data_IF_201103122167
#
_entry.id   IF_201103122167
#
_cell.length_a   1.000
_cell.length_b   1.000
_cell.length_c   1.000
_cell.angle_alpha   90.00
_cell.angle_beta   90.00
_cell.angle_gamma   90.00
#
_symmetry.space_group_name_H-M   'P 1'
#
loop_
_entity.id
_entity.type
_entity.pdbx_description
1 polymer ?
#
# COMPACT_ATOMS: atom_id res chain seq x y z
N UNK A 1 -22.39 -4.61 27.54
CA UNK A 1 -21.84 -4.04 26.21
C UNK A 1 -22.88 -4.03 25.19
N UNK A 2 -22.60 -3.11 24.35
CA UNK A 2 -23.48 -2.44 23.57
C UNK A 2 -22.85 -2.75 21.93
N UNK A 3 -23.44 -3.88 21.49
CA UNK A 3 -23.64 -4.69 20.29
C UNK A 3 -23.42 -3.96 19.01
N UNK A 4 -22.57 -3.21 18.71
CA UNK A 4 -22.16 -2.04 17.27
C UNK A 4 -22.48 -2.37 16.12
N UNK A 5 -22.99 -3.52 15.95
CA UNK A 5 -23.66 -4.06 14.63
C UNK A 5 -24.58 -4.89 15.17
N UNK A 6 -25.81 -4.80 13.79
CA UNK A 6 -26.95 -5.67 14.16
C UNK A 6 -27.18 -6.41 13.30
N UNK A 7 -25.49 -6.89 12.16
CA UNK A 7 -25.88 -7.99 11.68
C UNK A 7 -24.54 -8.99 12.61
N UNK A 8 -24.62 -10.55 12.14
CA UNK A 8 -23.83 -11.35 12.32
C UNK A 8 -22.82 -11.11 11.44
N UNK A 9 -21.18 -10.93 12.20
CA UNK A 9 -20.10 -11.10 11.96
C UNK A 9 -19.35 -12.08 10.38
N UNK A 10 -19.61 -11.02 9.25
CA UNK A 10 -18.89 -11.62 7.74
C UNK A 10 -17.62 -11.63 7.83
N UNK A 11 -16.82 -12.65 7.66
CA UNK A 11 -15.43 -12.55 7.45
C UNK A 11 -15.24 -11.57 5.59
N UNK A 12 -14.27 -10.78 6.21
CA UNK A 12 -13.43 -9.92 5.15
C UNK A 12 -13.57 -11.31 3.76
N UNK A 13 -13.92 -10.57 2.40
CA UNK A 13 -13.71 -11.25 1.45
C UNK A 13 -11.91 -11.36 0.85
N UNK A 14 -11.87 -11.40 -0.36
CA UNK A 14 -10.37 -11.18 -0.81
C UNK A 14 -10.14 -9.18 -1.60
N UNK A 15 -11.14 -8.83 -1.50
CA UNK A 15 -11.56 -7.08 -2.10
C UNK A 15 -11.05 -6.53 -0.61
N UNK A 16 -12.09 -6.86 0.42
CA UNK A 16 -11.56 -6.21 1.52
C UNK A 16 -10.58 -6.75 2.09
N UNK A 17 -9.64 -7.27 2.11
CA UNK A 17 -8.70 -7.85 2.69
C UNK A 17 -7.65 -6.82 1.90
N UNK A 18 -7.59 -6.54 0.64
CA UNK A 18 -6.94 -5.46 -0.06
C UNK A 18 -7.07 -4.44 0.11
N UNK A 19 -7.96 -3.87 0.59
CA UNK A 19 -8.24 -2.77 0.70
C UNK A 19 -8.22 -1.69 2.23
N UNK A 20 -8.16 -2.97 3.34
CA UNK A 20 -7.86 -2.38 4.28
C UNK A 20 -6.56 -1.28 4.74
N UNK A 21 -6.28 -0.57 5.82
CA UNK A 21 -4.86 -0.09 5.91
C UNK A 21 -4.52 -0.91 6.15
N UNK A 22 -2.85 -1.25 6.03
CA UNK A 22 -1.88 -1.67 5.99
C UNK A 22 -1.95 -1.59 8.00
N UNK A 23 -2.17 -0.43 8.23
CA UNK A 23 -1.83 -0.91 10.08
C UNK A 23 -2.69 -1.52 10.63
N UNK A 24 -3.66 -2.12 9.88
CA UNK A 24 -4.54 -3.14 10.34
C UNK A 24 -4.55 -4.47 10.22
N UNK A 25 -3.39 -4.94 10.04
CA UNK A 25 -2.94 -5.98 9.99
C UNK A 25 -2.64 -6.96 11.21
N UNK A 26 -3.04 -7.88 12.10
CA UNK A 26 -2.87 -8.80 12.86
C UNK A 26 -1.39 -7.82 13.37
N UNK A 27 -1.03 -8.31 14.71
CA UNK A 27 -0.17 -7.57 15.50
C UNK A 27 0.98 -6.64 14.60
N UNK A 28 0.53 -5.81 13.58
CA UNK A 28 1.13 -5.05 13.18
C UNK A 28 1.92 -3.77 14.34
N UNK A 29 1.13 -3.48 15.13
CA UNK A 29 1.77 -2.55 15.75
C UNK A 29 2.96 -3.17 16.76
N UNK A 30 2.12 -4.51 16.83
CA UNK A 30 3.24 -5.19 18.39
C UNK A 30 4.37 -5.44 17.69
N UNK A 31 4.68 -5.57 16.32
CA UNK A 31 6.29 -5.74 15.68
C UNK A 31 6.57 -5.08 14.95
N UNK A 32 6.06 -3.38 14.86
CA UNK A 32 6.29 -2.31 13.84
C UNK A 32 7.79 -2.46 13.99
N UNK A 33 8.64 -1.94 15.20
CA UNK A 33 9.76 -2.32 15.29
C UNK A 33 10.61 -3.03 14.85
N UNK A 34 10.32 -4.00 14.25
CA UNK A 34 10.72 -5.34 13.30
C UNK A 34 10.61 -4.67 12.38
N UNK A 35 10.08 -4.38 11.68
CA UNK A 35 9.74 -4.53 10.47
C UNK A 35 10.80 -3.55 9.78
N UNK A 36 11.48 -3.59 8.79
CA UNK A 36 11.89 -2.70 7.59
C UNK A 36 11.12 -1.97 6.56
N UNK A 37 10.66 -0.80 6.29
CA UNK A 37 9.60 -0.44 5.56
C UNK A 37 10.55 0.07 4.24
N UNK A 38 9.88 -0.40 2.73
CA UNK A 38 10.49 -0.32 2.05
C UNK A 38 8.92 0.58 1.33
N UNK A 39 9.20 2.40 0.82
CA UNK A 39 8.58 2.88 0.01
C UNK A 39 8.54 2.17 -1.22
N UNK A 40 7.17 2.14 -1.91
CA UNK A 40 7.37 1.11 -3.57
C UNK A 40 6.55 2.66 -3.89
N UNK A 41 7.33 2.87 -5.05
CA UNK A 41 6.93 4.01 -6.26
C UNK A 41 6.38 3.20 -7.78
N UNK A 42 5.14 3.27 -7.78
CA UNK A 42 4.82 2.70 -9.08
C UNK A 42 5.45 3.13 -10.39
N UNK A 43 5.26 4.42 -10.60
CA UNK A 43 6.06 5.79 -11.90
C UNK A 43 7.66 5.50 -11.44
N UNK A 44 7.99 5.36 -10.13
CA UNK A 44 9.60 5.34 -9.91
C UNK A 44 10.14 4.26 -8.85
N UNK A 45 10.04 3.19 -9.18
CA UNK A 45 10.26 1.75 -8.30
C UNK A 45 12.00 1.59 -7.92
N UNK A 46 12.70 2.34 -8.83
CA UNK A 46 14.58 2.20 -8.66
C UNK A 46 14.75 2.41 -7.03
N UNK A 47 14.21 3.65 -6.21
CA UNK A 47 14.09 3.50 -4.96
C UNK A 47 14.28 1.99 -4.07
N UNK A 48 13.03 1.88 -4.18
CA UNK A 48 12.58 0.97 -3.62
C UNK A 48 13.22 -0.36 -3.85
N UNK A 49 13.44 -1.02 -5.50
CA UNK A 49 14.59 -2.19 -5.94
C UNK A 49 16.30 -1.37 -5.34
N UNK A 50 16.59 -0.67 -5.17
CA UNK A 50 17.56 -0.34 -4.23
C UNK A 50 18.00 -0.47 -3.27
N UNK A 51 16.90 -0.28 -2.33
CA UNK A 51 16.89 -0.18 -0.76
C UNK A 51 16.60 -1.78 -0.66
N UNK A 52 15.45 -2.27 -1.74
CA UNK A 52 15.50 -3.82 -1.35
C UNK A 52 16.94 -4.59 -1.80
N UNK A 53 17.48 -4.82 -2.61
CA UNK A 53 18.93 -4.79 -3.23
C UNK A 53 20.28 -5.14 -1.64
N UNK A 54 20.03 -3.44 -1.52
CA UNK A 54 20.70 -3.45 0.09
C UNK A 54 20.27 -4.23 0.94
N UNK A 55 19.46 -4.80 1.41
CA UNK A 55 18.69 -5.50 2.59
C UNK A 55 19.13 -6.47 1.94
N UNK A 56 19.38 -7.50 0.88
CA UNK A 56 19.59 -8.58 0.75
C UNK A 56 21.09 -8.54 0.25
N UNK A 57 21.94 -7.82 0.02
CA UNK A 57 23.15 -7.70 0.20
C UNK A 57 24.24 -7.88 1.73
N UNK A 58 23.47 -7.27 2.69
CA UNK A 58 23.73 -7.55 4.24
C UNK A 58 23.06 -8.97 4.55
N UNK A 59 22.54 -9.83 4.03
CA UNK A 59 22.09 -10.72 4.52
C UNK A 59 23.13 -11.76 3.72
N UNK A 60 24.08 -11.32 2.98
CA UNK A 60 24.31 -12.72 2.03
C UNK A 60 24.12 -13.46 0.77
N UNK A 61 23.16 -12.73 0.55
CA UNK A 61 22.10 -13.06 -1.04
C UNK A 61 23.10 -12.87 -1.74
N UNK A 62 23.84 -14.05 -2.56
CA UNK A 62 24.32 -13.95 -3.67
C UNK A 62 24.34 -12.97 -4.63
N UNK A 63 25.30 -12.82 -5.30
CA UNK A 63 25.22 -11.65 -6.27
C UNK A 63 24.55 -12.26 -8.16
N UNK A 64 24.63 -13.30 -7.75
CA UNK A 64 23.68 -14.00 -9.28
C UNK A 64 22.00 -13.77 -8.71
N UNK A 65 21.72 -13.62 -7.30
CA UNK A 65 20.20 -14.18 -7.29
C UNK A 65 19.92 -12.74 -7.11
N UNK A 66 20.35 -11.45 -6.62
CA UNK A 66 20.37 -10.20 -6.29
C UNK A 66 20.40 -9.59 -7.82
N UNK A 67 20.86 -9.19 -8.80
CA UNK A 67 21.20 -9.66 -10.52
C UNK A 67 19.82 -10.06 -10.79
N UNK A 68 19.60 -11.14 -10.88
CA UNK A 68 17.97 -11.92 -11.34
C UNK A 68 16.90 -10.85 -10.58
N UNK A 69 16.65 -10.84 -9.47
CA UNK A 69 15.47 -10.03 -8.77
C UNK A 69 15.63 -8.79 -8.89
N UNK A 70 16.74 -8.05 -9.71
CA UNK A 70 17.28 -6.50 -10.11
C UNK A 70 16.45 -6.81 -11.69
N UNK A 71 16.65 -7.65 -11.96
CA UNK A 71 16.21 -7.20 -13.51
C UNK A 71 14.96 -8.01 -13.73
N UNK A 72 14.03 -9.03 -12.99
CA UNK A 72 13.24 -9.36 -12.52
C UNK A 72 11.85 -7.80 -12.18
N UNK A 73 12.61 -7.16 -11.08
CA UNK A 73 11.83 -5.88 -10.66
C UNK A 73 11.80 -4.75 -11.88
N UNK A 74 12.91 -4.60 -12.54
CA UNK A 74 12.75 -3.53 -13.36
C UNK A 74 12.50 -4.25 -15.11
N UNK A 75 12.17 -5.35 -15.07
CA UNK A 75 11.52 -5.86 -16.52
C UNK A 75 10.39 -5.45 -17.04
N UNK A 76 9.63 -4.47 -16.26
CA UNK A 76 8.57 -4.29 -16.58
C UNK A 76 7.07 -4.68 -16.16
N UNK A 77 6.11 -4.06 -15.78
CA UNK A 77 4.57 -4.80 -15.43
C UNK A 77 4.08 -6.31 -15.47
N UNK A 78 3.54 -6.78 -14.76
CA UNK A 78 2.73 -8.24 -15.81
C UNK A 78 2.06 -7.91 -16.68
N UNK A 79 1.55 -8.85 -17.38
CA UNK A 79 0.71 -8.30 -18.22
C UNK A 79 -0.94 -8.32 -17.60
N UNK A 80 -1.36 -8.93 -16.52
CA UNK A 80 -2.55 -8.92 -16.32
C UNK A 80 -2.41 -7.57 -15.23
N UNK A 81 -1.62 -6.28 -15.38
CA UNK A 81 -1.93 -4.96 -14.57
C UNK A 81 -3.43 -4.53 -15.22
N UNK A 82 -3.85 -3.79 -13.75
CA UNK A 82 -5.34 -3.00 -14.25
C UNK A 82 -4.64 -1.71 -14.24
N UNK A 83 -3.28 -1.22 -13.77
CA UNK A 83 -2.18 -0.14 -14.45
C UNK A 83 -2.98 0.79 -15.30
N UNK A 84 -3.85 2.22 -15.47
CA UNK A 84 -3.82 2.82 -16.15
C UNK A 84 -5.18 2.30 -17.18
N UNK A 85 -5.90 1.31 -16.82
CA UNK A 85 -7.05 0.61 -17.53
C UNK A 85 -7.78 2.07 -17.59
N UNK A 86 -9.27 1.81 -18.39
CA UNK A 86 -10.56 2.93 -18.36
C UNK A 86 -10.94 3.00 -17.28
N UNK A 87 -11.42 1.93 -16.88
CA UNK A 87 -11.87 1.84 -15.20
C UNK A 87 -11.29 2.35 -14.20
N UNK A 88 -9.85 1.65 -13.96
CA UNK A 88 -9.32 2.78 -12.93
C UNK A 88 -8.80 3.71 -13.06
N UNK A 89 -8.98 4.37 -14.39
CA UNK A 89 -9.28 6.15 -14.50
C UNK A 89 -10.45 6.84 -14.13
N UNK A 90 -11.59 6.08 -14.45
CA UNK A 90 -12.71 6.59 -13.92
C UNK A 90 -12.95 6.29 -12.64
N UNK A 91 -12.72 5.64 -12.04
CA UNK A 91 -13.20 5.48 -10.64
C UNK A 91 -12.34 6.23 -10.06
N UNK A 92 -10.33 6.63 -9.85
CA UNK A 92 -9.84 7.48 -9.85
C UNK A 92 -10.46 8.88 -9.71
N UNK A 93 -10.88 8.75 -11.10
CA UNK A 93 -11.95 10.72 -11.29
C UNK A 93 -12.54 10.79 -10.25
N UNK A 94 -13.81 9.95 -10.49
CA UNK A 94 -14.74 9.73 -9.95
C UNK A 94 -14.90 10.11 -8.36
N UNK A 95 -13.82 9.31 -7.56
CA UNK A 95 -13.21 9.62 -6.26
C UNK A 95 -12.56 10.84 -6.18
N UNK A 96 -11.77 11.30 -6.86
CA UNK A 96 -10.82 12.69 -6.49
C UNK A 96 -11.37 13.65 -6.98
N UNK A 97 -12.80 13.84 -7.16
CA UNK A 97 -13.18 14.87 -7.94
C UNK A 97 -14.28 15.16 -6.40
N UNK A 98 -14.62 14.49 -5.80
CA UNK A 98 -15.77 14.19 -4.51
C UNK A 98 -14.83 14.18 -3.22
N UNK A 99 -15.40 15.70 -2.66
CA UNK A 99 -14.34 16.12 -1.30
C UNK A 99 -15.14 15.18 -0.18
N UNK A 100 -16.03 14.27 -0.19
CA UNK A 100 -16.68 13.84 0.31
C UNK A 100 -15.95 12.41 0.47
N UNK A 101 -16.01 11.66 -0.89
CA UNK A 101 -15.16 10.49 -1.00
C UNK A 101 -13.54 10.59 -0.36
N UNK A 102 -13.15 11.63 -0.91
CA UNK A 102 -12.15 11.64 -0.76
C UNK A 102 -11.21 11.63 0.61
N UNK A 103 -11.64 12.49 1.43
CA UNK A 103 -12.27 12.66 2.97
C UNK A 103 -11.99 11.53 3.86
N UNK A 104 -13.19 10.40 3.44
CA UNK A 104 -13.67 9.14 3.59
C UNK A 104 -12.50 8.05 3.74
N UNK A 105 -11.30 8.62 2.35
CA UNK A 105 -10.28 7.83 2.74
C UNK A 105 -9.15 8.26 3.37
N UNK A 106 -9.08 9.44 3.04
CA UNK A 106 -7.91 9.90 4.31
C UNK A 106 -8.58 9.44 5.44
N UNK A 107 -9.69 9.46 6.07
CA UNK A 107 -9.66 9.06 7.22
C UNK A 107 -9.76 7.83 7.50
N UNK A 108 -9.87 7.24 6.32
CA UNK A 108 -9.65 5.69 7.05
C UNK A 108 -8.36 5.00 6.54
N UNK A 109 -7.06 5.82 5.87
CA UNK A 109 -5.92 5.77 6.07
C UNK A 109 -5.37 6.57 6.94
N UNK A 110 -5.76 7.24 7.78
CA UNK A 110 -5.38 8.64 8.08
C UNK A 110 -3.97 7.74 9.56
N UNK A 111 -3.97 6.81 9.65
CA UNK A 111 -3.06 6.23 10.13
C UNK A 111 -2.00 5.67 9.81
N UNK A 112 -2.21 4.93 8.51
CA UNK A 112 -0.80 4.48 7.28
C UNK A 112 -0.58 6.06 7.30
N UNK A 113 -0.82 7.08 6.99
CA UNK A 113 -0.05 8.33 6.23
C UNK A 113 0.63 8.57 7.69
N UNK A 114 0.10 8.62 9.06
CA UNK A 114 1.60 9.15 10.07
C UNK A 114 2.40 8.17 10.48
N UNK A 115 2.07 6.86 10.40
CA UNK A 115 3.13 5.74 10.27
C UNK A 115 4.40 5.88 9.82
N UNK A 116 3.80 5.76 8.29
CA UNK A 116 4.68 5.52 6.90
C UNK A 116 5.22 7.12 6.50
N UNK A 117 5.12 8.09 7.51
CA UNK A 117 5.38 9.62 7.03
C UNK A 117 5.03 9.92 5.24
N UNK A 118 3.45 9.44 5.03
CA UNK A 118 3.47 10.05 3.88
C UNK A 118 2.38 11.40 4.34
N UNK A 119 2.63 12.41 3.25
CA UNK A 119 2.09 13.71 3.31
C UNK A 119 0.58 13.61 3.21
N UNK A 120 -0.30 14.13 4.42
CA UNK A 120 -2.01 13.71 4.31
C UNK A 120 -2.11 14.86 3.41
N UNK A 121 -3.17 14.52 2.19
CA UNK A 121 -3.79 15.83 1.17
C UNK A 121 -4.17 16.76 1.90
N UNK A 122 -3.97 17.84 1.08
CA UNK A 122 -4.34 19.20 1.77
C UNK A 122 -6.03 19.78 1.68
N UNK A 123 -6.50 18.76 1.38
CA UNK A 123 -7.82 19.40 0.67
C UNK A 123 -9.17 18.67 1.98
N UNK A 124 -8.42 18.49 3.30
CA UNK A 124 -9.13 19.12 4.61
C UNK A 124 -9.34 19.98 5.13
N UNK A 125 -8.94 21.30 4.38
CA UNK A 125 -9.56 22.33 5.30
C UNK A 125 -10.49 23.32 4.59
N UNK A 126 -11.66 22.88 4.54
CA UNK A 126 -12.96 23.82 4.56
C UNK A 126 -13.67 23.22 5.66
#
# INVERSE_FOLDING_TARGET
MKQWTRRAYTKPNFDDNHFFPQNWRCEFNSYLHSYKILRFDTFNPSPFIDDLLRILRKNNVSDKSRKFIRASLSSGRTSHSTHESAEQLQTRTAILSSNYLTNLLVKMYYYDFTIFGFQIPETIAA
#
